data_IF_673412251157
#
_entry.id   IF_673412251157
#
_cell.length_a   1.000
_cell.length_b   1.000
_cell.length_c   1.000
_cell.angle_alpha   90.00
_cell.angle_beta   90.00
_cell.angle_gamma   90.00
#
_symmetry.space_group_name_H-M   'P 1'
#
loop_
_entity.id
_entity.type
_entity.pdbx_description
1 polymer ?
#
# COMPACT_ATOMS: atom_id res chain seq x y z
N UNK A 1 -65.80 -54.47 -57.29
CA UNK A 1 -66.88 -54.46 -56.16
C UNK A 1 -66.32 -53.33 -55.35
N UNK A 2 -67.63 -52.73 -55.19
CA UNK A 2 -67.67 -51.29 -54.16
C UNK A 2 -66.88 -50.20 -54.15
N UNK A 3 -67.43 -48.86 -54.77
CA UNK A 3 -68.51 -48.14 -54.24
C UNK A 3 -67.81 -47.39 -53.25
N UNK A 4 -67.53 -46.08 -53.17
CA UNK A 4 -68.42 -44.45 -52.50
C UNK A 4 -67.61 -43.58 -52.84
N UNK A 5 -68.60 -42.56 -52.73
CA UNK A 5 -68.78 -41.20 -53.08
C UNK A 5 -68.34 -40.51 -51.77
N UNK A 6 -67.95 -38.89 -52.25
CA UNK A 6 -68.69 -37.65 -51.69
C UNK A 6 -67.90 -37.52 -50.27
N UNK A 7 -66.88 -36.19 -50.43
CA UNK A 7 -67.47 -34.97 -49.92
C UNK A 7 -66.42 -33.85 -49.73
N UNK A 8 -67.06 -32.88 -50.41
CA UNK A 8 -66.15 -31.70 -50.75
C UNK A 8 -66.34 -30.80 -48.76
N UNK A 9 -65.47 -30.39 -48.01
CA UNK A 9 -65.57 -29.64 -46.90
C UNK A 9 -64.91 -28.25 -47.20
N UNK A 10 -64.93 -27.09 -47.72
CA UNK A 10 -64.35 -25.75 -47.91
C UNK A 10 -64.34 -25.01 -46.48
N UNK A 11 -62.54 -24.96 -45.57
CA UNK A 11 -62.52 -24.56 -44.64
C UNK A 11 -62.00 -23.13 -45.21
N UNK A 12 -62.84 -22.18 -44.82
CA UNK A 12 -62.13 -20.77 -44.59
C UNK A 12 -61.93 -20.39 -43.28
N UNK A 13 -60.36 -20.36 -43.64
CA UNK A 13 -58.93 -19.86 -42.70
C UNK A 13 -59.83 -18.61 -42.25
N UNK A 14 -59.93 -18.14 -40.86
CA UNK A 14 -60.02 -16.62 -40.47
C UNK A 14 -58.28 -16.71 -40.20
N UNK A 15 -57.88 -15.55 -41.02
CA UNK A 15 -56.55 -15.04 -40.52
C UNK A 15 -56.43 -14.10 -39.18
N UNK A 16 -56.35 -14.99 -37.66
CA UNK A 16 -56.33 -13.90 -36.95
C UNK A 16 -54.83 -12.64 -37.37
N UNK A 17 -55.20 -11.90 -37.42
CA UNK A 17 -54.12 -10.84 -37.20
C UNK A 17 -53.31 -10.63 -35.64
N UNK A 18 -52.14 -11.27 -35.55
CA UNK A 18 -51.43 -10.85 -34.27
C UNK A 18 -51.40 -9.34 -34.10
N UNK A 19 -52.17 -8.52 -33.24
CA UNK A 19 -51.04 -7.44 -33.23
C UNK A 19 -49.72 -7.38 -33.31
N UNK A 20 -49.32 -6.32 -33.72
CA UNK A 20 -47.64 -6.07 -33.68
C UNK A 20 -48.23 -5.64 -32.34
N UNK A 21 -48.02 -5.85 -31.13
CA UNK A 21 -47.55 -5.03 -29.74
C UNK A 21 -46.35 -5.21 -30.34
N UNK A 22 -45.47 -4.02 -30.48
CA UNK A 22 -43.95 -3.78 -30.78
C UNK A 22 -43.90 -3.78 -28.76
N UNK A 23 -43.55 -4.11 -28.59
CA UNK A 23 -42.68 -3.84 -26.94
C UNK A 23 -41.54 -3.52 -27.60
N UNK A 24 -41.34 -2.46 -28.14
CA UNK A 24 -40.25 -1.63 -28.22
C UNK A 24 -39.70 -1.84 -26.33
N UNK A 25 -38.09 -2.11 -26.35
CA UNK A 25 -37.63 -2.64 -25.15
C UNK A 25 -37.99 -0.95 -24.08
N UNK A 26 -38.10 -0.96 -23.38
CA UNK A 26 -38.40 0.47 -22.44
C UNK A 26 -36.86 0.63 -22.55
N UNK A 27 -36.42 1.82 -22.43
CA UNK A 27 -35.06 2.39 -22.10
C UNK A 27 -35.14 3.37 -21.08
N UNK A 28 -34.34 2.98 -20.39
CA UNK A 28 -34.17 3.93 -19.18
C UNK A 28 -32.97 4.96 -19.09
N UNK A 29 -33.21 6.31 -19.63
CA UNK A 29 -31.81 7.26 -18.61
C UNK A 29 -31.43 7.58 -17.54
N UNK A 30 -30.04 6.87 -17.76
CA UNK A 30 -29.38 6.39 -16.03
C UNK A 30 -28.45 7.35 -16.23
N UNK A 31 -28.74 8.30 -15.04
CA UNK A 31 -27.88 9.65 -14.74
C UNK A 31 -27.01 9.24 -13.78
N UNK A 32 -25.75 9.16 -13.86
CA UNK A 32 -24.62 8.94 -12.50
C UNK A 32 -24.61 10.19 -12.56
N UNK A 33 -24.45 10.75 -11.06
CA UNK A 33 -23.81 11.48 -10.24
C UNK A 33 -22.17 10.92 -9.22
N UNK A 34 -21.16 11.41 -9.61
CA UNK A 34 -19.93 10.88 -8.78
C UNK A 34 -19.90 12.64 -7.72
N UNK A 35 -19.44 11.73 -6.57
CA UNK A 35 -18.95 12.22 -5.25
C UNK A 35 -17.95 11.65 -4.77
N UNK A 36 -16.83 12.70 -4.77
CA UNK A 36 -15.54 12.64 -4.00
C UNK A 36 -15.61 12.30 -3.13
N UNK A 37 -14.35 11.54 -1.96
CA UNK A 37 -14.56 12.07 -0.25
C UNK A 37 -13.14 13.22 -0.17
N UNK A 38 -13.83 13.99 0.76
CA UNK A 38 -13.78 15.90 1.36
C UNK A 38 -12.31 15.60 1.25
N UNK A 39 -11.33 15.03 1.34
CA UNK A 39 -10.35 15.17 1.40
C UNK A 39 -9.57 14.73 0.23
N UNK A 40 -10.06 14.67 -0.99
CA UNK A 40 -9.89 14.69 -2.28
C UNK A 40 -10.27 15.62 -3.09
N UNK A 41 -10.30 17.05 -2.37
CA UNK A 41 -11.15 18.28 -3.33
C UNK A 41 -10.02 18.87 -4.08
N UNK A 42 -9.11 18.48 -4.47
CA UNK A 42 -8.05 18.42 -5.32
C UNK A 42 -8.72 17.73 -7.01
N UNK A 43 -8.84 16.42 -6.80
CA UNK A 43 -9.03 15.89 -7.98
C UNK A 43 -10.07 16.52 -8.65
N UNK A 44 -10.72 16.51 -9.52
CA UNK A 44 -11.11 17.13 -11.34
C UNK A 44 -12.43 15.48 -10.79
N UNK A 45 -13.79 15.73 -11.36
CA UNK A 45 -14.41 14.70 -11.24
C UNK A 45 -14.70 14.39 -12.79
N UNK A 46 -13.88 14.95 -13.52
CA UNK A 46 -14.46 13.98 -15.27
C UNK A 46 -13.49 13.04 -15.40
N UNK A 47 -13.87 12.41 -16.39
CA UNK A 47 -13.17 11.25 -17.06
C UNK A 47 -12.93 9.76 -15.67
N UNK A 48 -14.31 9.79 -15.41
CA UNK A 48 -14.13 8.57 -14.67
C UNK A 48 -15.40 7.59 -15.78
N UNK A 49 -14.68 6.45 -15.68
CA UNK A 49 -15.13 5.47 -16.62
C UNK A 49 -16.31 4.80 -15.53
N UNK A 50 -17.61 4.82 -16.34
CA UNK A 50 -18.92 4.21 -15.87
C UNK A 50 -18.95 2.93 -16.78
N UNK A 51 -19.53 2.18 -16.08
CA UNK A 51 -19.94 0.56 -16.59
C UNK A 51 -21.26 0.25 -15.95
N UNK A 52 -21.82 0.05 -16.56
CA UNK A 52 -23.38 -0.92 -16.21
C UNK A 52 -23.48 -2.05 -17.31
N UNK A 53 -23.05 -3.38 -16.46
CA UNK A 53 -23.31 -4.72 -16.79
C UNK A 53 -24.52 -4.94 -16.49
N UNK A 54 -25.53 -5.36 -17.47
CA UNK A 54 -26.50 -6.18 -17.22
C UNK A 54 -26.50 -7.35 -16.96
N UNK A 55 -26.80 -7.84 -15.85
CA UNK A 55 -27.30 -9.09 -15.20
C UNK A 55 -27.51 -10.40 -15.91
N UNK A 56 -28.30 -10.39 -16.67
CA UNK A 56 -29.41 -11.09 -17.44
C UNK A 56 -28.52 -11.41 -19.12
N UNK A 57 -27.92 -10.48 -19.69
CA UNK A 57 -27.11 -10.16 -20.76
C UNK A 57 -25.99 -10.20 -20.90
N UNK A 58 -25.34 -10.09 -19.51
CA UNK A 58 -23.61 -9.37 -19.77
C UNK A 58 -22.96 -8.85 -20.42
N UNK A 59 -24.15 -7.53 -21.17
CA UNK A 59 -23.74 -6.46 -22.06
C UNK A 59 -23.04 -6.07 -21.25
N UNK A 60 -22.00 -4.56 -21.51
CA UNK A 60 -21.84 -3.94 -20.90
C UNK A 60 -21.67 -2.22 -21.89
N UNK A 61 -22.30 -1.29 -20.76
CA UNK A 61 -22.74 -0.14 -21.55
C UNK A 61 -21.95 1.01 -20.61
N UNK A 62 -20.90 1.40 -21.44
CA UNK A 62 -20.01 2.53 -20.91
C UNK A 62 -20.26 4.36 -21.45
N UNK A 63 -20.04 4.76 -20.28
CA UNK A 63 -19.94 6.31 -20.25
C UNK A 63 -18.40 6.74 -19.35
N UNK A 64 -18.56 7.74 -19.68
CA UNK A 64 -17.56 8.42 -18.85
C UNK A 64 -18.42 9.93 -18.34
N UNK A 65 -17.61 10.20 -17.17
CA UNK A 65 -18.27 11.26 -16.49
C UNK A 65 -17.61 13.20 -17.17
N UNK A 66 -18.20 13.90 -17.53
CA UNK A 66 -18.25 15.21 -17.71
C UNK A 66 -17.63 15.61 -16.47
N UNK A 67 -17.36 17.21 -16.38
CA UNK A 67 -16.18 17.82 -15.94
C UNK A 67 -17.25 18.23 -14.60
N UNK A 68 -19.13 18.02 -14.63
CA UNK A 68 -19.67 18.18 -13.37
C UNK A 68 -19.54 17.14 -12.58
N UNK A 69 -18.60 15.77 -13.02
CA UNK A 69 -18.81 14.51 -12.26
C UNK A 69 -20.01 14.04 -12.88
N UNK A 70 -21.05 14.34 -13.96
CA UNK A 70 -21.85 13.28 -13.91
C UNK A 70 -21.71 12.26 -15.54
N UNK A 71 -22.07 11.34 -15.71
CA UNK A 71 -22.76 9.97 -16.67
C UNK A 71 -23.56 10.23 -17.24
N UNK A 72 -24.03 10.15 -18.02
CA UNK A 72 -25.43 9.28 -18.55
C UNK A 72 -25.10 7.93 -19.82
N UNK A 73 -26.07 7.12 -19.33
CA UNK A 73 -26.00 5.65 -20.10
C UNK A 73 -27.73 5.36 -20.57
N UNK A 74 -27.58 5.09 -21.63
CA UNK A 74 -29.37 4.96 -21.98
C UNK A 74 -29.04 2.62 -22.02
N UNK A 75 -30.27 2.62 -21.00
CA UNK A 75 -30.04 1.29 -20.69
C UNK A 75 -31.50 0.67 -21.06
N UNK A 76 -31.71 -0.53 -21.28
CA UNK A 76 -32.73 -1.14 -21.17
C UNK A 76 -33.38 -1.27 -20.10
N UNK A 77 -35.24 -1.13 -19.26
CA UNK A 77 -35.01 -1.74 -18.43
C UNK A 77 -34.66 -3.15 -17.87
N UNK A 78 -34.32 -3.01 -16.66
CA UNK A 78 -33.48 -4.23 -15.97
C UNK A 78 -32.54 -3.97 -14.66
N UNK A 79 -32.09 -5.49 -14.69
CA UNK A 79 -30.91 -5.35 -13.22
C UNK A 79 -29.61 -5.30 -13.58
N UNK A 80 -28.62 -4.03 -13.11
CA UNK A 80 -27.46 -3.84 -13.98
C UNK A 80 -26.36 -3.89 -12.62
N UNK A 81 -25.23 -4.58 -12.62
CA UNK A 81 -24.09 -4.34 -11.96
C UNK A 81 -23.35 -3.12 -12.79
N UNK A 82 -23.05 -1.79 -11.65
CA UNK A 82 -22.56 -0.82 -12.21
C UNK A 82 -20.93 -0.45 -11.13
N UNK A 83 -19.87 -0.27 -11.96
CA UNK A 83 -18.93 -0.24 -11.76
C UNK A 83 -18.18 1.52 -12.62
N UNK A 84 -17.72 1.91 -11.28
CA UNK A 84 -17.18 3.35 -11.55
C UNK A 84 -15.88 3.36 -10.93
N UNK A 85 -14.52 3.78 -12.18
CA UNK A 85 -13.28 3.83 -11.99
C UNK A 85 -13.03 4.89 -12.29
N UNK A 86 -11.78 5.30 -11.67
CA UNK A 86 -10.76 6.68 -12.24
C UNK A 86 -9.75 6.66 -11.21
N UNK A 87 -8.77 7.68 -11.99
CA UNK A 87 -7.04 7.69 -11.78
C UNK A 87 -7.15 9.39 -11.80
N UNK A 88 -6.36 10.02 -10.66
CA UNK A 88 -5.85 11.20 -10.61
C UNK A 88 -4.64 10.96 -9.92
N UNK A 89 -4.16 12.22 -10.40
CA UNK A 89 -2.37 12.70 -10.10
C UNK A 89 -2.76 14.04 -9.17
N UNK A 90 -1.76 14.02 -8.04
CA UNK A 90 -1.30 15.53 -8.08
C UNK A 90 0.08 15.37 -7.74
N UNK A 91 0.80 16.52 -7.47
CA UNK A 91 2.04 16.74 -7.08
C UNK A 91 1.62 17.40 -5.26
N UNK A 92 2.23 16.82 -4.28
CA UNK A 92 2.85 17.18 -3.30
C UNK A 92 4.63 17.32 -3.01
N UNK A 93 5.08 18.63 -2.60
CA UNK A 93 6.15 18.84 -2.35
C UNK A 93 6.96 18.42 -3.56
N UNK A 94 6.80 18.20 -4.85
CA UNK A 94 7.10 18.37 -5.88
C UNK A 94 7.23 16.74 -6.07
N UNK A 95 6.42 15.56 -5.91
CA UNK A 95 6.36 14.27 -5.75
C UNK A 95 4.96 13.74 -6.20
N UNK A 96 4.94 13.50 -7.36
CA UNK A 96 3.78 12.34 -8.21
C UNK A 96 3.15 11.66 -6.95
N UNK A 97 1.93 11.51 -6.66
CA UNK A 97 0.76 10.69 -5.72
C UNK A 97 0.05 10.35 -7.27
N UNK A 98 -0.32 9.21 -7.46
CA UNK A 98 -1.78 8.98 -7.77
C UNK A 98 -2.78 8.19 -6.82
N UNK A 99 -3.96 8.84 -7.34
CA UNK A 99 -5.49 7.88 -6.29
C UNK A 99 -5.65 7.57 -7.40
N UNK A 100 -6.45 6.27 -7.30
CA UNK A 100 -7.82 5.20 -7.93
C UNK A 100 -8.91 5.47 -6.95
N UNK A 101 -9.96 5.35 -7.57
CA UNK A 101 -11.07 5.76 -6.94
C UNK A 101 -11.92 5.02 -7.73
N UNK A 102 -12.68 4.56 -7.18
CA UNK A 102 -13.45 3.31 -7.13
C UNK A 102 -15.12 3.51 -6.63
N UNK A 103 -16.18 2.95 -7.35
CA UNK A 103 -17.56 2.11 -6.40
C UNK A 103 -18.06 1.07 -7.44
N UNK A 104 -18.48 0.49 -6.90
CA UNK A 104 -19.08 -0.84 -7.18
C UNK A 104 -20.84 -0.35 -6.35
N UNK A 105 -21.74 -1.46 -7.37
CA UNK A 105 -22.86 -1.67 -6.82
C UNK A 105 -23.54 -2.74 -7.95
N UNK A 106 -24.11 -3.93 -7.37
CA UNK A 106 -24.77 -5.06 -7.22
C UNK A 106 -26.19 -5.00 -7.80
N UNK A 107 -27.14 -5.44 -8.53
CA UNK A 107 -28.03 -5.69 -8.71
C UNK A 107 -28.44 -4.25 -8.67
N UNK A 108 -28.33 -2.92 -9.72
CA UNK A 108 -29.29 -2.04 -9.02
C UNK A 108 -30.14 -2.40 -10.52
N UNK A 109 -31.82 -1.90 -9.75
CA UNK A 109 -32.87 -2.18 -10.64
C UNK A 109 -32.78 -0.37 -11.32
N UNK A 110 -33.24 -0.56 -12.89
CA UNK A 110 -33.05 0.53 -13.61
C UNK A 110 -34.49 0.28 -14.46
N UNK A 111 -35.13 0.97 -14.40
CA UNK A 111 -36.78 1.52 -14.48
C UNK A 111 -36.94 2.72 -15.11
N UNK A 112 -38.18 2.73 -15.72
CA UNK A 112 -38.95 4.11 -16.38
C UNK A 112 -38.54 4.76 -17.38
N UNK A 113 -38.26 6.17 -17.00
CA UNK A 113 -37.72 7.06 -18.31
C UNK A 113 -36.39 7.49 -18.00
N UNK A 114 -36.24 8.04 -16.70
CA UNK A 114 -35.12 9.02 -16.12
C UNK A 114 -34.82 8.21 -14.52
N UNK A 115 -33.69 8.26 -14.46
CA UNK A 115 -33.55 7.28 -13.19
C UNK A 115 -31.96 8.57 -12.93
N UNK A 116 -31.66 8.64 -11.59
CA UNK A 116 -30.72 8.61 -10.87
C UNK A 116 -30.02 8.53 -10.27
N UNK A 117 -28.69 7.85 -10.03
CA UNK A 117 -27.59 7.25 -9.15
C UNK A 117 -26.68 8.62 -8.43
N UNK A 118 -26.63 8.38 -7.56
CA UNK A 118 -25.61 8.54 -6.70
C UNK A 118 -24.24 8.11 -6.45
N UNK A 119 -23.14 8.27 -6.92
CA UNK A 119 -22.07 7.40 -6.49
C UNK A 119 -20.67 8.16 -5.48
N UNK A 120 -20.93 7.58 -4.22
CA UNK A 120 -20.21 8.56 -3.34
C UNK A 120 -18.92 7.60 -3.81
N UNK A 121 -17.35 7.83 -4.19
CA UNK A 121 -16.41 7.18 -4.57
C UNK A 121 -15.78 6.89 -3.54
N UNK A 122 -15.22 5.55 -3.23
CA UNK A 122 -13.68 5.07 -2.22
C UNK A 122 -12.86 5.67 -3.23
N UNK A 123 -11.86 6.15 -1.87
CA UNK A 123 -10.40 6.39 -2.78
C UNK A 123 -9.38 5.84 -2.26
N UNK A 124 -8.29 5.28 -2.70
CA UNK A 124 -7.11 4.29 -2.58
C UNK A 124 -6.22 4.81 -3.42
N UNK A 125 -4.92 5.42 -2.57
CA UNK A 125 -3.58 5.79 -3.31
C UNK A 125 -3.36 4.47 -3.84
N UNK A 126 -2.64 4.77 -5.06
CA UNK A 126 -2.12 3.07 -5.97
C UNK A 126 -0.99 3.40 -5.64
N UNK A 127 -0.61 1.78 -4.55
CA UNK A 127 0.97 1.67 -4.34
C UNK A 127 1.09 1.37 -5.80
N UNK A 128 1.99 1.37 -6.27
CA UNK A 128 2.23 1.26 -7.51
C UNK A 128 4.28 -0.04 -6.89
N UNK A 129 4.11 -0.13 -6.15
CA UNK A 129 5.31 -0.71 -5.10
C UNK A 129 5.19 -0.91 -4.29
N UNK A 130 6.42 -1.78 -3.35
CA UNK A 130 6.87 -2.36 -2.46
C UNK A 130 5.82 -1.50 -1.31
N UNK A 131 5.06 -1.90 -0.12
CA UNK A 131 4.78 -1.13 0.96
C UNK A 131 5.46 -1.89 2.41
N UNK A 132 6.07 -0.97 3.36
CA UNK A 132 6.44 -1.48 5.05
C UNK A 132 5.03 -2.00 5.84
N UNK A 133 4.56 -3.55 5.99
CA UNK A 133 3.30 -3.70 6.84
C UNK A 133 3.74 -3.67 7.94
N UNK A 134 4.45 -3.77 8.47
CA UNK A 134 4.76 -4.45 10.18
C UNK A 134 6.44 -3.76 10.45
N UNK A 135 6.32 -2.83 11.19
CA UNK A 135 7.68 -2.82 12.16
C UNK A 135 8.32 -3.47 13.53
N UNK A 136 8.49 -3.91 14.00
CA UNK A 136 9.09 -4.46 15.55
C UNK A 136 10.20 -3.38 15.55
N UNK A 137 10.34 -1.82 16.26
CA UNK A 137 11.18 -1.58 16.43
C UNK A 137 11.30 -1.80 18.37
N UNK A 138 9.93 -2.01 18.98
CA UNK A 138 10.44 -1.90 20.36
C UNK A 138 10.99 -2.17 21.11
N UNK A 139 11.17 -3.92 20.56
CA UNK A 139 11.90 -5.00 21.34
C UNK A 139 11.28 -5.52 22.87
N UNK A 140 11.73 -6.03 23.36
CA UNK A 140 10.84 -7.22 24.26
C UNK A 140 11.95 -6.80 25.72
N UNK A 141 11.60 -7.45 27.00
CA UNK A 141 11.91 -7.64 28.12
C UNK A 141 11.94 -9.06 28.85
N UNK A 142 13.50 -9.66 28.85
CA UNK A 142 14.13 -10.80 29.51
C UNK A 142 13.12 -11.21 30.52
N UNK A 143 13.13 -12.63 31.01
CA UNK A 143 12.61 -13.03 32.06
C UNK A 143 12.93 -12.12 33.82
N UNK A 144 14.36 -11.82 33.57
CA UNK A 144 14.78 -11.58 34.20
C UNK A 144 14.86 -9.30 34.21
N UNK A 145 13.73 -8.73 33.24
CA UNK A 145 13.72 -7.38 33.07
C UNK A 145 14.97 -6.82 32.65
N UNK A 146 15.77 -7.92 31.95
CA UNK A 146 16.83 -6.96 31.08
C UNK A 146 16.32 -6.73 29.37
N UNK A 147 16.42 -5.52 28.54
CA UNK A 147 16.22 -5.10 27.27
C UNK A 147 16.64 -6.32 26.48
N UNK A 148 15.73 -6.74 25.55
CA UNK A 148 16.15 -7.78 24.52
C UNK A 148 15.64 -6.80 23.23
N UNK A 149 16.65 -6.33 22.43
CA UNK A 149 16.48 -6.01 21.06
C UNK A 149 16.73 -7.16 19.69
N UNK A 150 17.59 -8.15 20.06
CA UNK A 150 17.81 -8.91 18.72
C UNK A 150 16.84 -9.64 18.06
N UNK A 151 15.24 -9.07 18.90
CA UNK A 151 13.86 -9.92 17.84
C UNK A 151 13.41 -8.68 17.21
N UNK A 152 13.94 -7.68 16.76
CA UNK A 152 13.74 -6.46 15.88
C UNK A 152 13.68 -7.13 14.25
N UNK A 153 12.49 -6.59 13.52
CA UNK A 153 12.49 -7.16 12.11
C UNK A 153 11.46 -5.74 11.50
N UNK A 154 11.71 -5.47 10.13
CA UNK A 154 10.77 -4.79 9.40
C UNK A 154 10.63 -6.07 8.30
N UNK A 155 8.80 -6.00 8.01
CA UNK A 155 8.11 -6.51 6.73
C UNK A 155 7.67 -5.90 5.78
N UNK A 156 7.98 -6.29 4.35
CA UNK A 156 8.00 -5.46 3.44
C UNK A 156 6.97 -6.67 3.08
N UNK A 157 5.76 -5.93 1.70
CA UNK A 157 4.82 -6.51 1.07
C UNK A 157 4.70 -5.85 -0.26
N UNK A 158 4.31 -7.08 -0.93
CA UNK A 158 3.93 -6.86 -2.37
C UNK A 158 2.22 -6.02 -2.38
N UNK A 159 2.46 -4.87 -2.35
CA UNK A 159 1.08 -4.67 -2.09
C UNK A 159 0.04 -4.70 -3.86
N UNK A 160 0.89 -4.52 -4.69
CA UNK A 160 0.66 -4.83 -6.26
C UNK A 160 -0.21 -6.12 -6.93
N UNK A 161 -0.71 -5.85 -8.01
CA UNK A 161 -1.30 -6.85 -8.13
C UNK A 161 -0.30 -7.94 -9.45
N UNK A 162 1.03 -7.64 -9.49
CA UNK A 162 2.45 -7.96 -10.22
C UNK A 162 3.43 -8.63 -9.61
N UNK A 163 4.12 -9.36 -9.81
CA UNK A 163 5.50 -10.05 -9.32
C UNK A 163 6.76 -8.95 -9.03
N UNK A 164 6.95 -8.61 -7.29
CA UNK A 164 8.15 -7.84 -7.69
C UNK A 164 9.01 -8.37 -7.36
N UNK A 165 10.23 -7.69 -7.79
CA UNK A 165 11.81 -8.24 -7.77
C UNK A 165 12.04 -7.24 -6.21
N UNK A 166 13.03 -8.31 -5.38
CA UNK A 166 12.93 -7.52 -3.95
C UNK A 166 14.99 -7.03 -4.31
N UNK A 167 15.61 -7.89 -5.06
CA UNK A 167 17.17 -7.22 -5.42
C UNK A 167 16.98 -5.68 -5.78
N UNK A 168 18.53 -5.32 -4.71
CA UNK A 168 18.65 -4.28 -4.51
C UNK A 168 17.86 -3.21 -3.92
N UNK A 169 16.63 -3.73 -3.25
CA UNK A 169 15.67 -2.93 -2.39
C UNK A 169 16.14 -2.70 -1.27
N UNK A 170 16.62 -1.30 -0.80
CA UNK A 170 17.09 -0.87 0.54
C UNK A 170 15.88 -0.53 1.78
N UNK A 171 16.47 -0.68 2.47
CA UNK A 171 15.92 -0.51 4.17
C UNK A 171 16.63 0.31 4.60
N UNK A 172 16.75 1.75 5.40
CA UNK A 172 16.85 3.05 5.68
C UNK A 172 16.47 3.50 7.27
N UNK A 173 17.27 3.95 8.25
CA UNK A 173 17.23 4.65 9.07
C UNK A 173 17.07 6.15 9.00
N UNK A 174 15.99 7.20 9.23
CA UNK A 174 16.69 8.47 9.55
C UNK A 174 17.55 9.06 10.52
N UNK A 175 18.51 9.66 9.30
CA UNK A 175 19.24 10.56 10.78
C UNK A 175 18.78 11.13 11.49
N UNK A 176 17.50 12.05 11.55
CA UNK A 176 17.15 12.70 12.31
C UNK A 176 16.13 12.08 13.22
N UNK A 177 16.34 12.45 14.40
CA UNK A 177 15.33 11.72 15.48
C UNK A 177 14.16 12.97 15.91
N UNK A 178 13.41 12.10 15.75
CA UNK A 178 11.56 12.79 15.72
C UNK A 178 11.58 13.86 17.03
N UNK A 179 11.94 13.04 17.97
CA UNK A 179 11.88 13.96 19.03
C UNK A 179 12.62 15.71 19.70
N UNK A 180 13.84 15.63 18.85
CA UNK A 180 14.59 17.00 18.95
C UNK A 180 13.99 17.94 17.62
N UNK A 181 14.73 18.64 18.10
CA UNK A 181 14.27 20.33 17.21
C UNK A 181 14.94 19.97 16.22
N UNK A 182 14.23 21.16 15.16
CA UNK A 182 15.15 20.98 13.76
C UNK A 182 16.86 20.65 14.03
N UNK A 183 17.20 20.24 12.72
CA UNK A 183 18.46 19.95 12.70
C UNK A 183 19.20 20.16 11.28
N UNK A 184 20.45 20.55 11.38
CA UNK A 184 21.16 20.28 9.51
C UNK A 184 20.47 18.97 8.71
N UNK A 185 20.47 17.97 9.04
CA UNK A 185 19.87 17.05 8.91
C UNK A 185 18.12 17.17 8.34
N UNK A 186 16.98 18.26 8.70
CA UNK A 186 15.81 18.56 8.04
C UNK A 186 15.98 19.66 7.37
N UNK A 187 17.09 20.56 7.34
CA UNK A 187 17.13 21.11 6.03
C UNK A 187 17.66 20.64 4.69
N UNK A 188 17.11 19.59 4.75
CA UNK A 188 17.37 18.70 3.36
C UNK A 188 15.68 18.61 3.01
N UNK A 189 14.85 18.33 3.92
CA UNK A 189 13.46 18.19 3.12
C UNK A 189 12.92 19.51 2.61
N UNK A 190 11.79 19.06 1.66
CA UNK A 190 11.32 18.20 1.56
C UNK A 190 11.89 16.64 0.61
N UNK A 191 13.30 17.56 -0.17
CA UNK A 191 13.95 17.31 -1.31
C UNK A 191 14.59 16.41 -1.37
N UNK A 192 15.07 15.49 0.19
CA UNK A 192 15.90 14.58 0.16
C UNK A 192 15.92 14.64 2.02
N UNK A 193 16.37 12.90 2.49
CA UNK A 193 16.06 12.56 3.58
C UNK A 193 17.63 12.31 3.99
N UNK A 194 18.12 12.66 5.21
CA UNK A 194 18.91 11.75 5.67
C UNK A 194 18.96 10.82 5.92
N UNK A 195 19.91 9.80 5.76
CA UNK A 195 19.80 8.26 5.59
C UNK A 195 20.70 8.03 6.85
N UNK A 196 20.74 7.34 8.12
CA UNK A 196 21.70 7.17 9.25
C UNK A 196 22.19 5.34 9.14
N UNK A 197 21.43 4.81 8.38
CA UNK A 197 21.79 3.02 7.87
C UNK A 197 21.37 2.60 6.44
N UNK A 198 22.16 2.43 5.92
CA UNK A 198 21.42 1.50 4.23
C UNK A 198 22.06 0.53 4.18
N UNK A 199 20.48 -0.69 4.22
CA UNK A 199 21.06 -1.88 4.24
C UNK A 199 20.30 -2.22 2.58
N UNK A 200 20.90 -3.57 1.75
CA UNK A 200 20.43 -3.73 0.68
C UNK A 200 20.10 -5.02 0.53
N UNK A 201 18.93 -5.77 -0.20
CA UNK A 201 18.81 -6.92 -0.77
C UNK A 201 19.64 -7.52 -1.83
N UNK A 202 20.60 -8.14 -1.52
CA UNK A 202 21.57 -8.81 -2.54
C UNK A 202 20.91 -9.23 -4.18
N UNK A 203 21.72 -9.66 -5.26
CA UNK A 203 20.90 -10.30 -6.25
C UNK A 203 20.61 -9.14 -7.67
N UNK A 204 20.33 -9.80 -8.74
CA UNK A 204 21.03 -9.74 -9.96
C UNK A 204 20.01 -8.77 -10.39
N UNK A 205 18.37 -8.90 -10.30
CA UNK A 205 17.65 -7.82 -10.27
C UNK A 205 16.37 -9.30 -10.68
N UNK A 206 16.42 -10.87 -10.91
CA UNK A 206 15.40 -11.73 -10.34
C UNK A 206 15.36 -12.55 -9.59
N UNK A 207 16.48 -12.64 -8.58
CA UNK A 207 17.01 -13.78 -7.59
C UNK A 207 15.96 -13.72 -6.84
N UNK A 208 15.40 -12.36 -6.60
CA UNK A 208 13.93 -12.29 -5.07
C UNK A 208 13.03 -12.21 -5.92
N UNK A 209 12.11 -13.32 -6.64
CA UNK A 209 10.55 -12.66 -6.85
C UNK A 209 9.50 -12.67 -5.68
N UNK A 210 8.72 -12.06 -5.46
CA UNK A 210 7.72 -11.89 -4.60
C UNK A 210 6.07 -11.93 -5.22
N UNK A 211 5.28 -12.67 -4.83
CA UNK A 211 4.23 -12.74 -5.59
C UNK A 211 3.42 -11.53 -4.54
N UNK A 212 2.58 -11.15 -5.35
CA UNK A 212 0.98 -10.09 -5.44
C UNK A 212 0.79 -10.61 -3.82
N UNK A 213 0.34 -9.70 -3.11
CA UNK A 213 0.13 -10.01 -1.27
C UNK A 213 0.79 -11.06 -0.67
N UNK A 214 1.98 -10.96 -1.06
CA UNK A 214 3.32 -11.66 -0.16
C UNK A 214 4.25 -11.00 0.51
N UNK A 215 4.90 -11.84 1.66
CA UNK A 215 5.93 -10.09 1.93
C UNK A 215 7.15 -10.76 2.36
N UNK A 216 8.14 -10.15 2.36
CA UNK A 216 9.91 -10.33 3.12
C UNK A 216 9.75 -10.16 4.57
N UNK A 217 10.04 -10.31 4.86
CA UNK A 217 11.06 -10.35 6.35
C UNK A 217 12.08 -10.11 6.50
N UNK A 218 12.32 -8.57 7.28
CA UNK A 218 14.36 -8.77 7.22
C UNK A 218 14.71 -8.33 8.72
N UNK A 219 15.43 -9.41 9.36
CA UNK A 219 15.26 -9.79 11.14
C UNK A 219 16.53 -8.97 11.15
N UNK A 220 16.61 -8.47 12.43
CA UNK A 220 17.99 -7.89 13.22
C UNK A 220 19.06 -9.22 13.44
N UNK A 221 17.88 -9.95 13.78
CA UNK A 221 18.81 -11.41 13.79
C UNK A 221 17.87 -12.80 13.12
N UNK A 222 18.58 -13.42 12.75
CA UNK A 222 17.50 -14.54 12.00
C UNK A 222 16.94 -15.48 13.15
N UNK A 223 17.12 -15.56 14.19
CA UNK A 223 16.92 -16.48 15.45
C UNK A 223 15.80 -17.33 16.13
N UNK A 224 15.25 -18.08 16.70
CA UNK A 224 14.27 -18.37 17.51
C UNK A 224 14.12 -17.71 18.67
N UNK A 225 13.78 -16.29 18.33
CA UNK A 225 13.89 -15.66 20.14
C UNK A 225 12.74 -16.10 21.04
N UNK A 226 11.54 -16.63 21.00
CA UNK A 226 10.75 -17.64 22.07
C UNK A 226 11.58 -18.30 22.34
N UNK A 227 12.71 -18.92 22.02
CA UNK A 227 13.60 -19.94 22.64
C UNK A 227 15.05 -19.23 23.57
N UNK A 228 15.44 -18.09 22.88
CA UNK A 228 16.36 -17.25 23.56
C UNK A 228 16.22 -16.58 24.16
N UNK A 229 14.97 -16.29 24.60
CA UNK A 229 13.87 -15.19 25.47
C UNK A 229 12.65 -15.50 25.33
N UNK A 230 11.97 -16.41 26.49
CA UNK A 230 10.66 -16.82 26.69
C UNK A 230 9.59 -15.70 26.19
N UNK A 231 10.23 -14.21 26.96
CA UNK A 231 9.21 -13.22 26.76
C UNK A 231 8.98 -12.51 25.36
N UNK A 232 10.05 -13.22 24.27
CA UNK A 232 10.12 -12.53 23.39
C UNK A 232 8.86 -13.04 22.48
N UNK A 233 8.01 -12.40 21.45
CA UNK A 233 7.14 -12.75 20.53
C UNK A 233 6.81 -13.50 19.47
N UNK A 234 8.25 -13.26 19.32
CA UNK A 234 8.61 -14.01 17.79
C UNK A 234 9.74 -14.82 17.36
N UNK A 235 9.50 -16.19 16.77
CA UNK A 235 10.61 -16.91 15.77
C UNK A 235 10.66 -16.38 14.33
N UNK A 236 12.32 -15.77 14.52
CA UNK A 236 12.61 -15.40 12.73
C UNK A 236 13.23 -15.56 12.05
N UNK A 237 13.57 -17.59 12.44
CA UNK A 237 14.24 -18.28 12.28
C UNK A 237 13.94 -18.81 10.43
N UNK A 238 12.49 -18.07 9.67
CA UNK A 238 11.95 -17.92 8.40
C UNK A 238 12.25 -16.64 7.81
N UNK A 239 12.87 -15.53 8.71
CA UNK A 239 12.71 -14.59 7.74
C UNK A 239 13.73 -14.45 6.54
N UNK A 240 13.84 -13.47 5.69
CA UNK A 240 14.56 -14.08 4.04
C UNK A 240 15.60 -13.43 4.33
N UNK A 241 15.63 -12.61 5.29
CA UNK A 241 17.23 -11.90 5.09
C UNK A 241 17.09 -11.22 7.08
N UNK A 242 18.72 -11.40 7.27
CA UNK A 242 18.63 -10.10 8.62
C UNK A 242 20.08 -9.18 7.63
N UNK A 243 20.33 -7.99 8.53
CA UNK A 243 21.47 -7.33 8.96
C UNK A 243 22.26 -7.38 9.63
N UNK A 244 23.18 -8.59 9.32
CA UNK A 244 24.62 -8.65 10.05
C UNK A 244 25.24 -7.47 9.82
N UNK A 245 25.95 -7.16 11.19
CA UNK A 245 26.75 -6.33 11.38
C UNK A 245 28.45 -6.23 11.36
N UNK A 246 28.67 -7.89 11.41
CA UNK A 246 30.53 -8.35 11.83
C UNK A 246 30.46 -8.20 12.91
N UNK A 247 30.46 -7.74 13.85
CA UNK A 247 30.40 -7.22 15.34
C UNK A 247 30.20 -8.04 16.20
N UNK A 248 30.91 -8.14 17.32
CA UNK A 248 30.79 -9.00 18.54
C UNK A 248 29.72 -9.24 19.43
N UNK A 249 28.69 -8.22 19.23
CA UNK A 249 27.16 -8.61 19.67
C UNK A 249 26.35 -8.88 18.81
N UNK A 250 26.79 -9.41 17.60
CA UNK A 250 25.49 -10.10 16.66
C UNK A 250 26.33 -11.29 16.30
N UNK A 251 25.27 -12.11 16.02
CA UNK A 251 25.54 -13.29 15.65
C UNK A 251 24.89 -13.84 14.28
N UNK A 252 26.13 -14.22 13.50
CA UNK A 252 25.14 -14.31 12.24
C UNK A 252 24.66 -16.07 12.26
N UNK A 253 23.00 -16.11 11.68
CA UNK A 253 22.27 -16.96 11.07
C UNK A 253 22.60 -18.13 10.26
N UNK A 254 23.52 -18.69 9.90
CA UNK A 254 24.30 -19.14 8.73
C UNK A 254 23.09 -19.37 7.76
N UNK A 255 22.05 -19.67 8.00
CA UNK A 255 20.38 -20.21 7.62
C UNK A 255 19.66 -18.86 6.70
N UNK A 256 19.79 -17.60 7.30
CA UNK A 256 19.27 -16.30 7.27
C UNK A 256 20.06 -15.78 6.44
N UNK A 257 19.99 -15.15 5.01
CA UNK A 257 20.76 -14.61 4.18
C UNK A 257 21.07 -13.39 4.64
N UNK A 258 22.16 -12.61 4.49
CA UNK A 258 23.12 -11.31 4.84
C UNK A 258 22.27 -10.67 4.04
N UNK A 259 21.74 -8.97 4.13
CA UNK A 259 21.66 -7.86 3.52
C UNK A 259 23.15 -7.29 3.14
N UNK A 260 23.18 -6.60 2.39
CA UNK A 260 24.64 -5.99 2.21
C UNK A 260 24.67 -4.91 2.72
N UNK A 261 25.69 -4.40 3.85
CA UNK A 261 25.78 -3.67 4.56
C UNK A 261 26.44 -2.28 3.76
N UNK A 262 25.36 -1.23 3.00
CA UNK A 262 26.50 -0.28 2.27
C UNK A 262 26.51 0.96 3.14
N UNK A 263 25.95 1.10 4.12
CA UNK A 263 26.16 2.49 4.94
C UNK A 263 25.45 2.09 6.75
N UNK A 264 26.43 2.12 7.68
CA UNK A 264 25.98 2.64 8.97
C UNK A 264 26.26 3.69 9.58
N UNK A 265 25.93 4.47 10.41
CA UNK A 265 26.84 5.83 11.18
C UNK A 265 27.15 4.26 12.59
N UNK A 266 26.97 3.60 12.97
CA UNK A 266 26.81 3.16 13.71
C UNK A 266 28.43 2.23 13.62
N UNK A 267 29.22 2.11 14.55
CA UNK A 267 30.53 1.33 14.61
C UNK A 267 30.16 -0.45 15.06
N UNK A 268 29.50 -0.64 15.80
CA UNK A 268 28.73 -1.38 16.17
C UNK A 268 27.56 -2.26 15.35
N UNK A 269 26.83 -2.64 15.98
CA UNK A 269 25.36 -2.93 15.46
C UNK A 269 24.00 -2.11 15.59
N UNK A 270 23.69 -2.07 14.38
CA UNK A 270 22.64 -1.35 13.81
C UNK A 270 20.89 -1.95 14.59
N UNK A 271 20.32 -0.83 15.85
CA UNK A 271 19.33 -1.87 16.57
C UNK A 271 18.16 -0.29 15.90
N UNK A 272 17.26 -1.02 15.80
CA UNK A 272 15.88 0.27 15.78
C UNK A 272 15.95 0.92 16.86
N UNK A 273 15.38 2.04 16.67
CA UNK A 273 15.27 3.19 17.91
C UNK A 273 14.07 2.25 18.90
N UNK A 274 14.10 2.05 20.16
CA UNK A 274 13.19 0.69 20.80
C UNK A 274 11.82 2.12 21.80
N UNK A 275 11.95 3.53 21.07
CA UNK A 275 11.17 4.50 21.67
C UNK A 275 10.47 5.29 20.51
N UNK A 276 10.85 4.54 19.09
CA UNK A 276 10.17 5.11 17.91
C UNK A 276 10.91 6.54 17.26
N UNK A 277 12.04 7.02 18.20
CA UNK A 277 12.51 8.28 18.05
C UNK A 277 12.82 8.09 16.44
N UNK A 278 13.14 7.00 15.29
CA UNK A 278 13.79 7.31 14.27
C UNK A 278 12.71 6.59 13.50
N UNK A 279 12.78 7.14 12.18
CA UNK A 279 11.63 6.75 11.03
C UNK A 279 12.26 5.83 10.20
N UNK A 280 11.79 5.13 9.64
CA UNK A 280 11.99 3.48 8.44
C UNK A 280 11.13 3.63 7.12
N UNK A 281 12.18 3.62 6.07
CA UNK A 281 11.74 4.33 4.62
C UNK A 281 12.50 2.96 3.40
N UNK A 282 11.82 2.55 2.74
CA UNK A 282 12.69 1.79 1.42
C UNK A 282 12.64 2.52 0.42
N UNK A 283 13.56 2.49 -0.21
CA UNK A 283 14.42 2.76 -1.96
C UNK A 283 14.86 2.01 -2.68
N UNK A 284 14.75 2.22 -3.76
CA UNK A 284 15.92 1.59 -4.51
C UNK A 284 16.58 2.60 -5.51
N UNK A 285 17.51 2.67 -5.42
CA UNK A 285 18.66 3.76 -6.25
C UNK A 285 18.63 3.82 -7.42
N UNK A 286 18.24 4.87 -8.35
CA UNK A 286 18.41 5.09 -9.37
C UNK A 286 19.63 5.00 -10.31
N UNK A 287 20.75 4.81 -9.69
CA UNK A 287 22.08 4.27 -10.07
C UNK A 287 22.32 2.97 -9.19
N UNK A 288 23.87 2.70 -9.84
CA UNK A 288 24.61 1.95 -8.94
C UNK A 288 24.87 2.06 -7.78
N UNK A 289 24.83 1.21 -6.66
CA UNK A 289 25.07 1.53 -4.92
C UNK A 289 26.20 2.69 -4.79
N UNK A 290 27.60 2.39 -5.41
CA UNK A 290 28.51 3.00 -5.22
C UNK A 290 28.39 4.70 -5.69
N UNK A 291 27.64 4.50 -7.07
CA UNK A 291 27.72 5.97 -7.67
C UNK A 291 26.99 6.87 -6.81
N UNK A 292 25.57 5.77 -6.43
CA UNK A 292 24.35 6.69 -6.25
C UNK A 292 25.36 7.09 -4.34
N UNK A 293 25.33 6.41 -3.60
CA UNK A 293 26.46 7.00 -2.59
C UNK A 293 27.45 8.10 -2.47
N UNK A 294 27.93 8.05 -3.57
CA UNK A 294 29.42 8.86 -4.11
C UNK A 294 28.24 10.63 -3.83
N UNK A 295 27.50 10.46 -4.98
CA UNK A 295 26.19 11.82 -5.33
C UNK A 295 25.33 12.49 -4.35
N UNK A 296 25.26 11.05 -2.96
CA UNK A 296 24.41 11.67 -2.50
C UNK A 296 24.79 11.80 -1.03
N UNK A 297 26.67 11.26 -0.82
CA UNK A 297 27.03 12.08 0.44
C UNK A 297 27.49 13.55 0.69
N UNK A 298 26.39 13.90 2.03
CA UNK A 298 26.58 15.13 2.57
C UNK A 298 27.08 15.31 3.86
N UNK A 299 27.88 16.09 3.85
CA UNK A 299 28.69 16.55 5.16
C UNK A 299 27.93 17.62 5.73
N UNK A 300 28.15 17.09 7.12
CA UNK A 300 27.60 18.41 8.29
C UNK A 300 28.32 18.43 9.64
N UNK A 301 28.42 19.34 10.22
CA UNK A 301 28.93 19.14 11.73
C UNK A 301 28.17 19.16 12.68
N UNK A 302 28.25 18.28 13.68
CA UNK A 302 27.40 17.89 14.69
C UNK A 302 27.49 18.71 15.72
N UNK A 303 26.75 18.77 16.72
CA UNK A 303 27.01 19.14 18.22
C UNK A 303 28.08 19.40 18.48
N UNK A 304 29.00 19.00 18.87
CA UNK A 304 30.53 18.37 19.39
C UNK A 304 31.69 18.98 18.42
N UNK A 305 31.13 19.82 17.10
CA UNK A 305 31.89 20.90 16.36
C UNK A 305 32.46 19.83 15.29
N UNK A 306 32.17 18.47 15.46
CA UNK A 306 33.36 17.02 14.68
C UNK A 306 32.31 17.27 13.18
N UNK A 307 32.98 17.18 12.16
CA UNK A 307 32.52 16.44 10.82
C UNK A 307 32.19 15.42 10.77
N UNK A 308 31.14 15.20 10.88
CA UNK A 308 30.32 14.09 9.98
C UNK A 308 29.64 13.91 8.67
N UNK A 309 29.49 12.68 8.19
CA UNK A 309 28.71 12.59 7.12
C UNK A 309 27.23 11.73 6.85
N UNK A 310 26.93 11.73 6.04
CA UNK A 310 25.39 10.73 6.12
C UNK A 310 25.23 10.92 4.58
N UNK A 311 24.46 10.16 3.85
CA UNK A 311 23.64 9.84 2.60
C UNK A 311 22.58 10.84 2.38
N UNK A 312 22.33 11.43 2.08
CA UNK A 312 21.24 12.85 1.32
C UNK A 312 20.16 11.76 0.60
N UNK A 313 19.19 10.75 1.06
CA UNK A 313 18.54 10.04 -0.47
C UNK A 313 17.20 11.05 -1.10
N UNK A 314 17.30 10.76 -2.59
CA UNK A 314 16.09 11.87 -2.80
C UNK A 314 14.78 11.84 -2.61
N UNK A 315 13.99 12.07 -2.33
CA UNK A 315 12.76 12.14 -1.65
C UNK A 315 12.17 11.25 -2.99
N UNK A 316 12.38 11.26 -4.42
CA UNK A 316 11.47 10.63 -5.42
C UNK A 316 12.32 9.25 -5.59
N UNK A 317 12.99 8.75 -4.66
CA UNK A 317 13.22 7.27 -5.29
C UNK A 317 13.13 6.47 -3.81
N UNK A 318 12.39 7.29 -3.11
CA UNK A 318 11.84 6.48 -2.04
C UNK A 318 10.35 6.02 -2.13
N UNK A 319 9.81 4.85 -1.86
CA UNK A 319 8.78 3.92 -1.93
C UNK A 319 7.88 4.07 -1.12
N UNK A 320 8.20 3.86 -0.18
CA UNK A 320 7.74 4.02 1.11
C UNK A 320 8.14 4.23 2.37
N UNK A 321 7.59 4.94 3.72
CA UNK A 321 8.27 4.94 5.01
C UNK A 321 7.07 5.23 5.84
N UNK A 322 7.94 5.24 7.22
CA UNK A 322 6.77 5.15 8.45
C UNK A 322 7.76 6.06 9.20
N UNK A 323 7.12 7.22 9.33
CA UNK A 323 7.40 8.14 10.36
C UNK A 323 6.86 7.39 11.45
N UNK A 324 7.59 7.31 12.85
CA UNK A 324 7.69 6.90 13.88
C UNK A 324 8.18 8.74 14.79
N UNK A 325 7.45 8.37 16.23
CA UNK A 325 7.81 9.11 17.17
C UNK A 325 7.41 8.79 18.72
N UNK A 326 7.62 9.34 19.69
CA UNK A 326 7.40 8.75 20.81
C UNK A 326 5.85 9.62 20.52
N UNK A 327 4.70 8.64 21.43
CA UNK A 327 3.65 8.67 21.33
C UNK A 327 3.51 10.23 22.12
N UNK A 328 3.04 11.32 21.27
CA UNK A 328 2.81 12.64 22.21
C UNK A 328 3.95 13.46 22.04
N UNK A 329 4.95 13.46 21.75
CA UNK A 329 6.64 14.02 21.60
C UNK A 329 7.53 14.42 20.43
N UNK A 330 6.79 14.06 19.31
CA UNK A 330 6.90 14.67 18.13
C UNK A 330 7.05 16.46 18.06
N UNK A 331 8.23 16.21 17.90
CA UNK A 331 8.51 18.02 17.63
C UNK A 331 9.35 18.28 15.96
N UNK A 332 9.81 17.43 15.79
CA UNK A 332 10.13 17.73 14.40
C UNK A 332 10.10 16.62 13.46
N UNK A 333 9.67 16.34 12.01
CA UNK A 333 9.82 15.23 11.20
C UNK A 333 10.85 14.97 10.69
N UNK A 334 10.97 13.57 10.74
CA UNK A 334 12.29 13.02 9.67
C UNK A 334 11.97 13.07 8.28
N UNK A 335 10.82 12.91 8.17
CA UNK A 335 10.20 12.54 6.81
C UNK A 335 9.85 13.54 6.15
N UNK A 336 9.47 13.95 3.93
CA UNK A 336 8.87 14.99 3.80
C UNK A 336 7.36 14.68 3.84
N UNK A 337 6.06 15.42 4.16
CA UNK A 337 5.12 15.51 4.22
C UNK A 337 4.41 14.72 2.69
N UNK A 338 4.68 15.09 1.97
CA UNK A 338 4.31 13.83 0.65
C UNK A 338 4.90 12.70 1.14
N UNK A 339 6.26 12.00 1.56
CA UNK A 339 6.07 10.91 1.72
C UNK A 339 5.26 10.14 2.92
N UNK A 340 5.35 11.20 4.33
CA UNK A 340 4.40 10.54 5.30
C UNK A 340 4.02 12.24 5.74
N UNK A 341 2.72 12.19 5.61
CA UNK A 341 2.52 13.25 6.61
C UNK A 341 1.50 13.57 8.04
N UNK A 342 2.10 11.79 8.40
CA UNK A 342 1.72 11.97 10.17
C UNK A 342 2.90 11.34 10.57
N UNK A 343 2.57 10.42 11.51
CA UNK A 343 3.27 9.68 12.32
C UNK A 343 2.63 8.40 13.46
N UNK A 344 3.16 7.30 13.20
CA UNK A 344 2.49 6.31 14.47
C UNK A 344 3.59 6.07 15.48
N UNK A 345 3.33 5.02 16.37
CA UNK A 345 3.98 4.68 17.41
C UNK A 345 4.26 3.73 18.47
N UNK A 346 4.70 3.44 19.35
CA UNK A 346 4.46 2.43 20.03
C UNK A 346 4.62 2.82 21.31
N UNK A 347 3.49 2.55 22.52
CA UNK A 347 3.95 3.47 23.65
C UNK A 347 4.63 3.13 24.76
N UNK A 348 5.13 2.38 24.40
CA UNK A 348 6.71 1.80 25.30
C UNK A 348 7.62 1.18 25.03
N UNK A 349 8.88 1.41 25.24
CA UNK A 349 10.02 0.59 24.87
C UNK A 349 10.03 -0.95 25.56
N UNK A 350 10.51 -1.59 24.82
CA UNK A 350 10.37 -3.33 25.02
C UNK A 350 8.89 -3.64 25.62
N UNK A 351 8.32 -3.34 24.87
CA UNK A 351 6.82 -3.71 24.82
C UNK A 351 6.30 -5.00 24.56
N UNK A 352 7.32 -5.24 23.51
CA UNK A 352 6.64 -6.78 22.72
C UNK A 352 5.95 -6.28 21.35
N UNK A 353 5.22 -5.25 21.27
CA UNK A 353 4.64 -4.67 20.31
C UNK A 353 5.28 -3.40 19.13
N UNK A 354 4.31 -3.72 18.12
CA UNK A 354 4.46 -3.33 16.46
C UNK A 354 3.94 -2.03 16.26
N UNK A 355 4.04 -1.19 15.14
CA UNK A 355 3.05 -0.85 14.16
C UNK A 355 2.41 -1.99 13.44
N UNK A 356 1.81 -1.92 12.48
CA UNK A 356 1.29 -2.83 11.72
C UNK A 356 0.15 -1.77 10.90
N UNK A 357 0.51 -2.19 9.47
CA UNK A 357 -0.53 -1.34 8.29
C UNK A 357 -2.17 -1.90 8.26
N UNK A 358 -2.73 -1.17 7.99
CA UNK A 358 -4.40 -1.45 8.18
C UNK A 358 -4.52 -2.02 6.74
N UNK A 359 -5.67 -3.21 6.68
CA UNK A 359 -6.15 -4.06 5.56
C UNK A 359 -6.99 -2.70 5.22
N UNK A 360 -7.31 -2.35 3.77
CA UNK A 360 -8.25 -1.28 3.50
C UNK A 360 -8.69 -1.74 2.60
N UNK A 361 -8.49 -3.38 1.78
CA UNK A 361 -9.52 -4.05 1.52
C UNK A 361 -9.18 -5.61 1.11
N UNK A 362 -10.05 -6.47 0.71
CA UNK A 362 -9.54 -7.87 -0.21
C UNK A 362 -9.76 -7.34 -1.03
N UNK A 363 -8.83 -7.71 -2.46
CA UNK A 363 -9.26 -8.74 -4.05
C UNK A 363 -9.27 -9.74 -3.96
N UNK A 364 -10.19 -10.79 -4.11
CA UNK A 364 -10.13 -12.03 -4.14
C UNK A 364 -9.22 -12.64 -3.38
N UNK A 365 -8.12 -13.21 -3.80
CA UNK A 365 -7.37 -13.56 -2.54
C UNK A 365 -6.23 -12.92 -1.94
N UNK A 366 -5.84 -11.54 -2.39
CA UNK A 366 -5.04 -10.58 -2.00
C UNK A 366 -5.32 -8.90 -1.30
N UNK A 367 -4.97 -9.21 -0.17
CA UNK A 367 -5.09 -8.23 1.26
C UNK A 367 -4.41 -7.15 0.21
N UNK A 368 -5.19 -5.95 0.59
CA UNK A 368 -4.92 -4.38 0.16
C UNK A 368 -4.28 -4.07 1.02
N UNK A 369 -3.65 -3.19 1.24
CA UNK A 369 -2.87 -2.52 2.65
C UNK A 369 -3.09 -1.29 2.18
N UNK A 370 -3.59 -0.34 3.52
CA UNK A 370 -3.95 1.20 3.50
C UNK A 370 -2.40 1.92 3.20
N UNK A 371 -2.21 3.08 2.21
CA UNK A 371 -1.31 3.58 2.23
C UNK A 371 -1.26 4.90 1.30
N UNK A 372 -2.21 5.87 2.48
CA UNK A 372 -2.38 6.97 2.08
C UNK A 372 -1.34 8.13 2.08
N UNK A 373 0.38 7.71 2.59
CA UNK A 373 1.10 8.53 2.84
C UNK A 373 1.35 9.33 3.92
N UNK A 374 0.52 8.62 5.02
CA UNK A 374 0.03 9.26 6.66
C UNK A 374 0.34 7.88 7.27
N UNK A 375 1.18 7.51 8.10
CA UNK A 375 1.38 6.54 9.32
C UNK A 375 0.22 6.74 9.85
N UNK A 376 -0.48 7.51 10.97
CA UNK A 376 -1.15 7.79 11.69
C UNK A 376 -2.61 7.35 11.14
N UNK A 377 -2.88 7.44 9.93
CA UNK A 377 -3.81 7.10 8.93
C UNK A 377 -3.70 5.64 8.52
N UNK A 378 -2.72 5.12 8.20
CA UNK A 378 -2.43 3.59 7.85
C UNK A 378 -1.99 2.94 8.65
N UNK A 379 -1.08 3.08 10.14
CA UNK A 379 -1.09 1.90 11.01
C UNK A 379 -2.06 1.87 11.99
N UNK A 380 -2.10 0.85 12.87
CA UNK A 380 -2.58 0.06 13.87
C UNK A 380 -1.53 0.38 14.86
N UNK A 381 -1.21 1.37 15.77
CA UNK A 381 0.23 1.28 17.21
C UNK A 381 -0.18 0.01 17.97
N UNK A 382 0.83 -0.71 18.69
CA UNK A 382 0.83 -1.05 19.74
C UNK A 382 0.30 -2.44 19.38
N UNK A 383 0.49 -3.06 18.29
CA UNK A 383 -0.16 -4.39 17.82
C UNK A 383 0.96 -5.84 18.63
N UNK A 384 0.44 -6.86 18.67
CA UNK A 384 1.07 -8.27 18.91
C UNK A 384 1.71 -8.36 17.86
N UNK A 385 3.15 -8.50 17.82
CA UNK A 385 3.83 -9.01 16.48
C UNK A 385 3.27 -10.18 15.50
N UNK A 386 3.19 -10.20 14.39
CA UNK A 386 2.80 -11.64 13.40
C UNK A 386 2.99 -11.40 12.39
N UNK A 387 4.89 -11.58 12.58
CA UNK A 387 5.78 -11.85 11.39
C UNK A 387 4.85 -12.47 10.26
N UNK A 388 5.51 -12.47 8.80
CA UNK A 388 4.90 -14.01 7.96
C UNK A 388 3.20 -14.08 7.74
N UNK A 389 2.59 -13.32 8.37
CA UNK A 389 1.15 -13.57 8.55
C UNK A 389 0.68 -12.86 7.93
N UNK A 390 0.05 -13.04 6.55
CA UNK A 390 -0.88 -11.86 5.87
C UNK A 390 -2.20 -11.39 6.49
N UNK A 391 -2.77 -10.12 6.70
CA UNK A 391 -3.58 -9.75 7.42
C UNK A 391 -4.74 -10.41 6.48
N UNK A 392 -6.08 -10.36 7.21
CA UNK A 392 -7.20 -10.69 6.15
C UNK A 392 -8.03 -10.12 6.61
#
# INVERSE_FOLDING_TARGET
MKKSTFLALLITLFFSACSNDNDEAQVTTLKVQINLPDNYSWADKENFAVVATGTSSNVATKATTAADGTASLLLSDGLYHISIKGEKSHQVEGIDQTVVFQYANQNVAVNGKEQTLIATLEAAPLSKSWVIKEIYFSGSKTPSNGNYWQDQYIELYNNTDQVLYADGLCISESEHTTINPATAWTDLLPSQVAAGTIYGIPGNGTDYPVQPGQSIVLASNGSNHTVLNPNSPVDLTKAHFEWYDEHALDVDVPEVPNLIKHYSYSLSVWILHNRGYRSYFIFKPDTDMPAFLEKNKVETTNAAGKVVYRYAIPANVILDAVELSQHNALNQKALPAAIDAGYTYCDNANSGLVVRRKVLRTEGNRTILQDTNNSKEDFLPNQVPSPFVIPQ
#
